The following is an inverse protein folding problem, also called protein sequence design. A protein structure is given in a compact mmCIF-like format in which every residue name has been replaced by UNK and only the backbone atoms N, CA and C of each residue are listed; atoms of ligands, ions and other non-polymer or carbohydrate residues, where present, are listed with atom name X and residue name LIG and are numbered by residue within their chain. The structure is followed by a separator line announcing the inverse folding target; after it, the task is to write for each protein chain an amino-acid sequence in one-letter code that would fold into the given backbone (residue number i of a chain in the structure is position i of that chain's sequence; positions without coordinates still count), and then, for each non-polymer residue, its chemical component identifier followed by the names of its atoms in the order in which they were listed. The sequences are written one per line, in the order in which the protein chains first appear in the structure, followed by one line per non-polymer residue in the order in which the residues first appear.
data_IF_407756996253
#
_entry.id   IF_407756996253
#
_cell.length_a   1.000
_cell.length_b   1.000
_cell.length_c   1.000
_cell.angle_alpha   90.00
_cell.angle_beta   90.00
_cell.angle_gamma   90.00
#
_symmetry.space_group_name_H-M   'P 1'
#
loop_
_entity.id
_entity.type
_entity.pdbx_description
1 polymer ?
#
# COMPACT_ATOMS: atom_id res chain seq x y z
N UNK A 1 15.21 -17.87 12.07
CA UNK A 1 14.19 -17.51 11.12
C UNK A 1 14.53 -15.93 11.23
N UNK A 2 14.72 -15.06 10.44
CA UNK A 2 14.89 -13.74 10.17
C UNK A 2 13.55 -13.15 9.50
N UNK A 3 13.40 -12.28 10.31
CA UNK A 3 11.64 -11.36 9.43
C UNK A 3 12.48 -9.96 9.22
N UNK A 4 11.73 -9.39 8.40
CA UNK A 4 12.09 -7.91 8.09
C UNK A 4 10.64 -6.95 7.96
N UNK A 5 10.90 -6.29 8.64
CA UNK A 5 9.86 -5.45 8.38
C UNK A 5 10.39 -3.89 8.26
N UNK A 6 9.44 -3.18 7.46
CA UNK A 6 9.41 -1.96 6.56
C UNK A 6 8.39 -1.03 7.83
N UNK A 7 9.22 -0.02 8.21
CA UNK A 7 8.55 0.98 9.23
C UNK A 7 8.85 2.42 8.04
N UNK A 8 7.56 3.30 8.02
CA UNK A 8 7.47 4.52 7.40
C UNK A 8 7.50 5.59 8.54
N UNK A 9 8.31 6.16 7.91
CA UNK A 9 8.30 7.46 9.31
C UNK A 9 8.48 9.02 8.80
N UNK A 10 7.62 9.87 9.44
CA UNK A 10 7.62 11.19 8.99
C UNK A 10 8.84 11.66 10.23
N UNK A 11 10.27 12.51 9.20
CA UNK A 11 10.80 12.79 9.58
C UNK A 11 12.09 13.67 9.01
N UNK A 12 13.27 14.21 9.80
CA UNK A 12 14.17 14.34 8.77
C UNK A 12 15.29 13.33 9.54
N UNK A 13 16.58 13.12 8.82
CA UNK A 13 18.01 12.39 9.31
C UNK A 13 18.02 12.10 10.63
N UNK A 14 18.23 13.42 11.43
CA UNK A 14 18.22 13.46 12.92
C UNK A 14 17.09 12.51 13.40
N UNK A 15 15.65 12.83 13.55
CA UNK A 15 14.63 12.06 13.61
C UNK A 15 15.51 10.50 13.53
N UNK A 16 15.13 9.97 12.40
CA UNK A 16 15.54 8.58 11.69
C UNK A 16 16.54 8.12 12.56
N UNK A 17 17.47 8.98 12.81
CA UNK A 17 19.04 8.42 13.42
C UNK A 17 18.49 8.08 14.99
N UNK A 18 17.60 8.92 15.61
CA UNK A 18 17.00 8.82 17.15
C UNK A 18 15.89 7.62 17.23
N UNK A 19 15.07 7.61 16.17
CA UNK A 19 14.51 5.98 15.49
C UNK A 19 15.37 4.55 15.79
N UNK A 20 16.29 4.83 14.82
CA UNK A 20 17.28 3.35 14.55
C UNK A 20 17.82 3.10 15.77
N UNK A 21 18.46 4.07 16.24
CA UNK A 21 19.05 3.74 17.89
C UNK A 21 17.96 3.55 18.92
N UNK A 22 16.79 3.45 18.83
CA UNK A 22 15.60 2.86 20.00
C UNK A 22 15.33 1.81 19.66
N UNK A 23 15.13 1.69 18.04
CA UNK A 23 15.15 0.24 17.37
C UNK A 23 16.27 -0.90 18.09
N UNK A 24 17.43 -0.76 17.57
CA UNK A 24 18.65 -1.24 17.91
C UNK A 24 18.88 -1.95 19.45
N UNK A 25 18.53 -1.26 20.23
CA UNK A 25 18.21 -1.46 21.64
C UNK A 25 17.29 -2.18 22.11
N UNK A 26 16.09 -2.48 21.66
CA UNK A 26 15.36 -3.91 21.32
C UNK A 26 15.92 -5.72 21.16
N UNK A 27 15.69 -6.37 21.91
CA UNK A 27 16.18 -7.83 22.05
C UNK A 27 16.42 -8.33 20.70
N UNK A 28 14.83 -8.41 20.47
CA UNK A 28 15.01 -9.38 18.73
C UNK A 28 15.39 -8.59 17.94
N UNK A 29 16.03 -7.36 17.54
CA UNK A 29 16.16 -6.14 16.72
C UNK A 29 17.61 -6.80 16.53
N UNK A 30 18.27 -7.11 15.39
CA UNK A 30 19.08 -7.89 14.51
C UNK A 30 19.61 -6.47 13.98
N UNK A 31 18.93 -5.99 12.96
CA UNK A 31 19.61 -4.86 12.05
C UNK A 31 18.96 -4.07 12.19
N UNK A 32 18.57 -2.69 11.73
CA UNK A 32 18.10 -1.38 11.61
C UNK A 32 18.71 -0.62 10.58
N UNK A 33 18.30 -0.44 9.30
CA UNK A 33 18.84 0.34 8.07
C UNK A 33 18.07 1.74 7.76
N UNK A 34 18.44 2.85 7.39
CA UNK A 34 17.58 3.73 6.81
C UNK A 34 17.84 3.82 5.95
N UNK A 35 16.47 3.50 4.87
CA UNK A 35 16.99 3.59 3.59
C UNK A 35 16.09 4.66 2.69
N UNK A 36 17.72 5.03 1.47
CA UNK A 36 17.85 6.21 1.08
C UNK A 36 17.34 6.05 -0.76
N UNK A 37 17.54 4.70 -0.71
CA UNK A 37 17.44 4.71 -2.51
C UNK A 37 16.95 3.23 -2.27
N UNK A 38 15.52 2.67 -2.31
CA UNK A 38 14.74 1.93 -2.03
C UNK A 38 13.77 1.47 -3.34
N UNK A 39 13.52 0.45 -3.67
CA UNK A 39 12.39 -0.19 -3.88
C UNK A 39 11.55 -0.27 -3.30
N UNK A 40 10.44 0.20 -3.64
CA UNK A 40 8.87 0.34 -2.59
C UNK A 40 7.46 -0.03 -3.21
N UNK A 41 7.07 -1.27 -2.53
CA UNK A 41 5.78 -1.87 -3.16
C UNK A 41 4.98 -1.73 -2.37
N UNK A 42 3.67 -1.79 -2.55
CA UNK A 42 2.32 -1.94 -1.49
C UNK A 42 1.42 -2.83 -1.94
N UNK A 43 0.40 -3.20 -1.61
CA UNK A 43 -0.25 -4.09 -1.81
C UNK A 43 -1.69 -3.51 -1.43
N UNK A 44 -2.78 -3.47 -1.95
CA UNK A 44 -4.23 -3.15 -1.56
C UNK A 44 -5.41 -4.03 -2.23
N UNK A 45 -6.04 -4.41 -1.06
CA UNK A 45 -7.20 -5.06 -1.50
C UNK A 45 -8.68 -4.37 -1.32
N UNK A 46 -9.16 -3.94 -2.33
CA UNK A 46 -10.00 -2.55 -2.21
C UNK A 46 -11.66 -3.35 -3.00
N UNK A 47 -12.77 -3.03 -1.88
CA UNK A 47 -13.87 -3.21 -2.20
C UNK A 47 -15.04 -1.76 -2.44
N UNK A 48 -15.17 -1.49 -4.26
CA UNK A 48 -15.68 -0.61 -4.10
C UNK A 48 -17.03 -0.21 -5.24
N UNK A 49 -17.75 0.43 -4.69
CA UNK A 49 -19.21 0.33 -5.21
C UNK A 49 -20.42 0.16 -4.35
N UNK A 50 -21.70 1.30 -4.93
CA UNK A 50 -22.65 1.38 -3.91
C UNK A 50 -23.83 0.65 -4.78
N UNK A 51 -23.55 0.81 -6.43
CA UNK A 51 -24.87 0.37 -6.88
C UNK A 51 -24.73 0.04 -8.55
N UNK A 52 -25.58 -0.70 -8.90
CA UNK A 52 -25.05 -1.44 -10.10
C UNK A 52 -24.56 -0.10 -11.54
N UNK A 53 -24.41 0.80 -11.42
CA UNK A 53 -24.33 1.73 -12.01
C UNK A 53 -22.88 2.58 -11.79
N UNK A 54 -22.42 2.37 -10.65
CA UNK A 54 -20.90 1.93 -9.95
C UNK A 54 -20.51 1.19 -11.02
N UNK A 55 -20.26 0.25 -11.71
CA UNK A 55 -19.64 -0.78 -11.88
C UNK A 55 -18.47 -0.53 -13.66
N UNK A 56 -19.38 0.63 -14.34
CA UNK A 56 -18.46 0.71 -15.51
C UNK A 56 -17.52 1.08 -14.89
N UNK A 57 -17.66 2.56 -14.25
CA UNK A 57 -16.32 3.77 -13.81
C UNK A 57 -15.50 3.39 -12.96
N UNK A 58 -15.76 1.97 -12.25
CA UNK A 58 -15.01 0.91 -11.37
C UNK A 58 -14.00 0.41 -12.27
N UNK A 59 -14.27 -0.07 -13.30
CA UNK A 59 -13.85 -1.17 -14.34
C UNK A 59 -13.01 -0.13 -15.19
N UNK A 60 -13.34 0.89 -15.60
CA UNK A 60 -12.32 1.86 -15.83
C UNK A 60 -11.28 2.17 -15.10
N UNK A 61 -11.40 2.46 -14.04
CA UNK A 61 -10.44 2.69 -13.01
C UNK A 61 -9.67 1.66 -12.79
N UNK A 62 -9.89 0.45 -12.87
CA UNK A 62 -9.67 -0.79 -12.95
C UNK A 62 -8.50 -1.29 -14.28
N UNK A 63 -9.32 -0.32 -14.88
CA UNK A 63 -8.22 -1.25 -16.34
C UNK A 63 -7.60 0.19 -16.33
N UNK A 64 -6.75 1.50 -16.05
CA UNK A 64 -6.01 1.97 -16.44
C UNK A 64 -5.04 1.56 -15.28
N UNK A 65 -4.96 1.45 -14.02
CA UNK A 65 -3.67 0.64 -12.99
C UNK A 65 -4.01 -1.07 -13.58
N UNK A 66 -4.21 -1.42 -14.53
CA UNK A 66 -4.37 -2.79 -14.37
C UNK A 66 -4.12 -3.51 -12.93
N UNK A 67 -5.49 -3.08 -12.63
CA UNK A 67 -5.83 -3.95 -10.91
C UNK A 67 -6.63 -4.94 -11.56
N UNK A 68 -6.36 -5.99 -10.28
CA UNK A 68 -7.09 -7.52 -10.88
C UNK A 68 -8.78 -7.34 -10.40
N UNK A 69 -9.90 -8.13 -10.45
CA UNK A 69 -10.58 -8.34 -9.76
C UNK A 69 -10.95 -9.36 -9.18
N UNK A 70 -10.86 -9.63 -8.39
CA UNK A 70 -11.09 -10.92 -7.00
C UNK A 70 -12.38 -10.88 -6.74
N UNK A 71 -13.26 -10.39 -7.00
CA UNK A 71 -14.54 -10.59 -6.68
C UNK A 71 -15.34 -10.12 -7.07
N UNK A 72 -16.55 -10.39 -7.41
CA UNK A 72 -17.69 -9.35 -8.47
C UNK A 72 -18.90 -9.66 -7.80
N UNK A 73 -19.71 -8.70 -7.06
CA UNK A 73 -21.17 -8.58 -6.11
C UNK A 73 -21.40 -7.68 -6.98
N UNK A 74 -23.32 -7.91 -7.51
CA UNK A 74 -24.26 -6.99 -8.35
C UNK A 74 -24.02 -5.63 -7.91
N UNK A 75 -23.65 -5.08 -6.27
CA UNK A 75 -23.28 -3.45 -6.52
C UNK A 75 -21.88 -2.80 -6.40
N UNK A 76 -21.09 -4.34 -6.30
CA UNK A 76 -19.88 -3.87 -5.91
C UNK A 76 -18.73 -4.68 -6.68
N UNK A 77 -17.61 -4.41 -6.76
CA UNK A 77 -16.08 -5.16 -7.10
C UNK A 77 -14.78 -5.02 -6.19
N UNK A 78 -14.32 -6.11 -6.13
CA UNK A 78 -13.58 -6.40 -5.28
C UNK A 78 -12.10 -6.23 -5.99
N UNK A 79 -11.11 -5.08 -5.94
CA UNK A 79 -9.82 -5.10 -6.69
C UNK A 79 -8.54 -5.16 -6.00
N UNK A 80 -7.87 -5.65 -6.85
CA UNK A 80 -6.24 -6.24 -6.07
C UNK A 80 -5.57 -5.26 -6.55
N UNK A 81 -4.79 -4.48 -6.14
CA UNK A 81 -3.18 -4.12 -7.07
C UNK A 81 -1.97 -4.00 -6.26
N UNK A 82 -0.69 -3.98 -7.18
CA UNK A 82 0.35 -4.22 -6.24
C UNK A 82 1.23 -2.51 -7.00
N UNK A 83 1.61 -2.01 -6.35
CA UNK A 83 2.34 -0.63 -6.91
C UNK A 83 3.35 -0.06 -6.35
N UNK A 84 3.87 0.88 -6.51
CA UNK A 84 4.66 2.15 -6.08
C UNK A 84 3.53 2.50 -5.13
N UNK A 85 3.63 3.61 -3.67
CA UNK A 85 2.70 4.07 -2.82
C UNK A 85 2.23 5.27 -3.38
N UNK A 86 2.90 5.73 -4.53
CA UNK A 86 2.11 7.24 -5.39
C UNK A 86 0.67 6.59 -5.81
N UNK A 87 0.93 5.50 -6.79
CA UNK A 87 0.34 4.69 -7.47
C UNK A 87 -1.03 4.22 -7.13
N UNK A 88 -0.15 3.64 -6.04
CA UNK A 88 -1.41 3.22 -4.66
C UNK A 88 -2.35 4.44 -4.61
N UNK A 89 -1.97 5.10 -3.84
CA UNK A 89 -2.86 6.33 -3.50
C UNK A 89 -3.29 6.81 -4.46
N UNK A 90 -2.91 7.23 -6.13
CA UNK A 90 -3.55 7.44 -7.49
C UNK A 90 -4.69 6.90 -7.45
N UNK A 91 -5.20 5.64 -7.16
CA UNK A 91 -5.62 4.28 -7.84
C UNK A 91 -6.94 4.46 -6.46
N UNK A 92 -6.88 4.60 -5.37
CA UNK A 92 -7.77 4.96 -4.09
C UNK A 92 -8.62 5.87 -4.45
N UNK A 93 -8.14 6.89 -4.52
CA UNK A 93 -8.09 8.43 -4.94
C UNK A 93 -9.52 8.26 -5.79
N UNK A 94 -9.15 7.64 -7.29
CA UNK A 94 -10.34 7.73 -8.16
C UNK A 94 -11.04 6.87 -7.96
N UNK A 95 -11.11 5.45 -6.85
CA UNK A 95 -12.40 4.95 -6.55
C UNK A 95 -12.83 6.05 -5.40
N UNK A 96 -12.99 6.55 -4.95
CA UNK A 96 -13.20 7.32 -3.66
C UNK A 96 -15.12 7.48 -4.25
N UNK A 97 -15.38 7.92 -5.34
CA UNK A 97 -16.15 9.02 -5.98
C UNK A 97 -17.52 7.95 -6.12
N UNK A 98 -16.93 6.52 -6.05
CA UNK A 98 -17.70 5.65 -6.01
C UNK A 98 -17.96 4.85 -4.98
N UNK A 99 -17.26 5.17 -3.70
CA UNK A 99 -17.83 4.77 -2.71
C UNK A 99 -16.86 3.82 -2.48
N UNK A 100 -15.86 3.49 -0.99
CA UNK A 100 -14.91 2.75 -1.14
C UNK A 100 -15.68 1.82 0.64
N UNK A 101 -16.35 0.57 -0.07
CA UNK A 101 -16.74 -0.06 1.07
C UNK A 101 -15.93 -0.56 2.48
N UNK A 102 -14.83 -1.68 1.62
CA UNK A 102 -13.92 -2.00 2.46
C UNK A 102 -12.03 -2.23 1.82
N UNK A 103 -11.23 -1.85 2.68
CA UNK A 103 -9.71 -1.72 2.35
C UNK A 103 -8.90 -2.26 3.12
N UNK A 104 -7.79 -3.09 2.72
CA UNK A 104 -7.04 -3.56 3.61
C UNK A 104 -5.86 -3.04 2.20
N UNK A 105 -4.72 -2.73 3.31
CA UNK A 105 -3.56 -2.02 2.88
C UNK A 105 -2.26 -2.74 3.37
N UNK A 106 -1.65 -3.35 2.88
CA UNK A 106 -0.39 -4.61 2.95
C UNK A 106 0.67 -3.46 4.48
N UNK A 107 0.54 -1.86 3.42
CA UNK A 107 1.66 -1.29 3.96
C UNK A 107 3.05 -1.47 2.91
N UNK A 108 4.04 -0.90 3.63
CA UNK A 108 5.26 -0.52 1.95
C UNK A 108 5.94 -1.61 3.04
N UNK A 109 6.54 -2.61 1.83
CA UNK A 109 7.57 -3.22 1.72
C UNK A 109 8.95 -2.27 0.71
N UNK A 110 10.17 -2.85 1.32
CA UNK A 110 11.14 -1.74 0.57
C UNK A 110 12.16 -2.56 0.64
N UNK A 111 12.96 -2.34 -0.64
CA UNK A 111 14.22 -3.40 -0.24
C UNK A 111 14.99 -2.33 -0.93
N UNK A 112 16.76 -2.27 -0.23
CA UNK A 112 17.67 -1.32 -1.44
C UNK A 112 18.02 -1.77 -2.07
N UNK A 113 18.47 -0.71 -3.25
CA UNK A 113 19.04 -1.55 -5.06
C UNK A 113 20.02 -2.33 -5.00
N UNK A 114 20.70 -1.79 -3.52
CA UNK A 114 22.35 -2.43 -3.72
C UNK A 114 22.26 -3.64 -2.92
#
# INVERSE_FOLDING_TARGET
EISRLTIVVAGDLRVLEQIKNQLMKLHDVKEVKILTDAVCREHVIVRAGRSVEDRRGIVEVANLFRAKSVDIAEDSIMLELTGKPEKINSFISLLKPFGIVKMVRSGISALERD
#
